data_IF_465608049864
#
_entry.id   IF_465608049864
#
_cell.length_a   1.000
_cell.length_b   1.000
_cell.length_c   1.000
_cell.angle_alpha   90.00
_cell.angle_beta   90.00
_cell.angle_gamma   90.00
#
_symmetry.space_group_name_H-M   'P 1'
#
loop_
_entity.id
_entity.type
_entity.pdbx_description
1 polymer ?
#
# COMPACT_ATOMS: atom_id res chain seq x y z
N UNK A 1 1.18 17.00 12.35
CA UNK A 1 2.32 16.09 12.54
C UNK A 1 3.28 15.76 11.04
N UNK A 2 4.33 15.41 10.91
CA UNK A 2 5.11 14.94 9.83
C UNK A 2 5.36 13.61 10.17
N UNK A 3 5.03 12.75 8.85
CA UNK A 3 5.55 11.51 8.88
C UNK A 3 6.82 11.35 7.80
N UNK A 4 7.75 10.85 7.87
CA UNK A 4 8.86 10.62 6.66
C UNK A 4 9.15 9.17 6.80
N UNK A 5 9.72 9.09 5.20
CA UNK A 5 10.23 7.73 4.93
C UNK A 5 10.76 7.11 5.86
N UNK A 6 10.91 5.70 6.33
CA UNK A 6 11.67 4.88 7.12
C UNK A 6 11.34 5.11 8.62
N UNK A 7 10.32 5.99 8.73
CA UNK A 7 9.91 5.75 10.22
C UNK A 7 9.04 5.01 10.32
N UNK A 8 9.05 4.54 11.48
CA UNK A 8 9.03 3.11 11.81
C UNK A 8 8.06 3.10 13.15
N UNK A 9 7.03 2.11 13.45
CA UNK A 9 5.44 2.34 14.01
C UNK A 9 5.70 0.97 14.55
N UNK A 10 5.76 0.98 16.01
CA UNK A 10 5.76 -0.34 16.53
C UNK A 10 4.81 -0.97 17.12
N UNK A 11 4.51 -2.36 16.90
CA UNK A 11 3.29 -3.14 17.16
C UNK A 11 2.90 -4.03 16.70
N UNK A 12 2.15 -5.27 16.67
CA UNK A 12 2.25 -6.37 15.36
C UNK A 12 0.39 -6.30 14.77
N UNK A 13 -0.50 -4.91 15.12
CA UNK A 13 -1.64 -4.64 14.79
C UNK A 13 -1.42 -3.34 14.01
N UNK A 14 -2.54 -3.22 12.69
CA UNK A 14 -2.69 -2.26 12.60
C UNK A 14 -3.26 -0.99 13.04
N UNK A 15 -3.93 -1.05 14.06
CA UNK A 15 -4.26 -0.23 15.32
C UNK A 15 -3.14 0.32 15.62
N UNK A 16 -1.98 -0.31 16.24
CA UNK A 16 -1.76 0.21 16.76
C UNK A 16 -0.16 1.23 16.29
N UNK A 17 -0.43 0.93 15.04
CA UNK A 17 0.25 2.03 13.58
C UNK A 17 -0.25 3.03 13.65
N UNK A 18 -1.74 3.30 13.46
CA UNK A 18 -2.98 3.91 13.48
C UNK A 18 -2.94 5.15 14.67
N UNK A 19 -2.51 4.44 15.48
CA UNK A 19 -2.55 4.96 16.82
C UNK A 19 -1.68 5.99 17.13
N UNK A 20 -0.26 5.50 17.02
CA UNK A 20 0.81 6.30 16.79
C UNK A 20 1.03 7.33 15.44
N UNK A 21 0.75 6.57 13.60
CA UNK A 21 1.10 7.54 12.73
C UNK A 21 -0.01 8.55 12.80
N UNK A 22 -1.41 8.25 13.14
CA UNK A 22 -2.89 9.32 13.11
C UNK A 22 -3.28 9.55 14.26
N UNK A 23 -2.93 9.24 15.29
CA UNK A 23 -3.98 9.65 16.85
C UNK A 23 -5.18 9.15 16.86
N UNK A 24 -5.44 8.17 15.48
CA UNK A 24 -6.77 7.16 15.78
C UNK A 24 -6.79 6.10 15.92
N UNK A 25 -7.73 5.89 16.88
CA UNK A 25 -8.69 4.07 17.50
C UNK A 25 -9.14 3.99 16.76
N UNK A 26 -8.84 3.50 15.23
CA UNK A 26 -9.63 2.94 14.11
C UNK A 26 -9.29 1.48 14.33
N UNK A 27 -10.27 0.71 13.93
CA UNK A 27 -10.64 -0.88 14.33
C UNK A 27 -10.47 -1.79 12.22
N UNK A 28 -9.46 -1.28 11.39
CA UNK A 28 -9.35 -1.60 10.14
C UNK A 28 -9.95 -3.25 10.08
N UNK A 29 -10.76 -3.52 9.02
CA UNK A 29 -11.27 -4.59 9.33
C UNK A 29 -10.83 -4.87 7.73
N UNK A 30 -9.76 -4.00 6.99
CA UNK A 30 -9.04 -4.31 5.73
C UNK A 30 -7.80 -3.83 5.50
N UNK A 31 -6.98 -4.38 4.64
CA UNK A 31 -5.47 -4.02 4.67
C UNK A 31 -5.71 -2.43 3.94
N UNK A 32 -6.49 -1.67 3.53
CA UNK A 32 -6.57 -0.59 3.40
C UNK A 32 -7.48 0.31 3.45
N UNK A 33 -7.70 1.77 4.50
CA UNK A 33 -8.84 2.29 5.24
C UNK A 33 -8.75 3.79 4.47
N UNK A 34 -9.63 4.81 5.07
CA UNK A 34 -9.07 6.72 5.50
C UNK A 34 -9.27 6.51 6.87
N UNK A 35 -8.28 6.78 7.35
CA UNK A 35 -8.09 7.16 8.82
C UNK A 35 -9.00 8.49 9.24
N UNK A 36 -9.72 8.62 10.24
CA UNK A 36 -10.83 9.60 10.92
C UNK A 36 -10.03 11.25 10.78
N UNK A 37 -8.38 11.02 11.16
CA UNK A 37 -7.93 12.07 11.24
C UNK A 37 -7.62 12.79 9.76
N UNK A 38 -7.13 11.59 8.63
CA UNK A 38 -6.89 11.77 7.38
C UNK A 38 -8.59 12.52 6.58
N UNK A 39 -9.18 11.25 6.69
CA UNK A 39 -10.59 12.03 6.22
C UNK A 39 -10.60 13.46 7.04
N UNK A 40 -10.67 14.41 8.07
CA UNK A 40 -11.01 15.16 8.53
C UNK A 40 -10.41 16.47 7.64
N UNK A 41 -9.01 15.84 7.49
CA UNK A 41 -8.45 16.93 6.94
C UNK A 41 -8.65 17.16 5.44
N UNK A 42 -8.66 15.90 4.36
CA UNK A 42 -8.17 15.38 3.37
C UNK A 42 -9.31 15.08 2.43
N UNK A 43 -10.71 15.04 3.13
CA UNK A 43 -11.69 14.15 2.78
C UNK A 43 -11.01 12.69 2.40
N UNK A 44 -11.76 11.94 1.39
CA UNK A 44 -11.34 10.87 0.57
C UNK A 44 -10.29 10.65 -0.29
N UNK A 45 -9.36 11.62 -0.24
CA UNK A 45 -8.26 11.83 -1.44
C UNK A 45 -7.20 10.65 -1.03
N UNK A 46 -6.87 10.64 0.42
CA UNK A 46 -5.62 9.33 1.52
C UNK A 46 -6.37 8.44 1.73
N UNK A 47 -5.58 7.06 1.16
CA UNK A 47 -5.97 6.03 2.07
C UNK A 47 -4.75 5.51 2.79
N UNK A 48 -4.84 5.07 3.78
CA UNK A 48 -3.74 4.40 4.18
C UNK A 48 -3.92 2.89 3.76
N UNK A 49 -2.53 2.42 3.56
CA UNK A 49 -2.40 0.97 3.17
C UNK A 49 -1.41 0.22 3.73
N UNK A 50 -1.85 -1.01 4.43
CA UNK A 50 -0.56 -1.91 5.06
C UNK A 50 -0.26 -3.06 4.53
N UNK A 51 0.49 -3.37 4.09
CA UNK A 51 1.08 -4.38 2.89
C UNK A 51 2.38 -5.16 3.46
N UNK A 52 2.79 -6.51 3.06
CA UNK A 52 4.06 -7.06 2.54
C UNK A 52 4.36 -6.29 1.04
N UNK A 53 5.71 -6.08 1.18
CA UNK A 53 6.30 -5.52 -0.62
C UNK A 53 7.63 -6.66 -0.86
N UNK A 54 7.36 -7.37 -0.26
CA UNK A 54 8.39 -8.70 -0.36
C UNK A 54 7.78 -9.92 -1.74
N UNK A 55 7.29 -9.66 -2.06
CA UNK A 55 6.62 -10.25 -3.93
C UNK A 55 5.87 -11.46 -3.27
N UNK A 56 5.61 -11.34 -1.69
CA UNK A 56 5.40 -12.77 -0.83
C UNK A 56 3.15 -12.86 -1.13
N UNK A 57 2.70 -13.82 -2.06
CA UNK A 57 1.58 -14.26 -2.24
C UNK A 57 0.89 -13.71 -0.66
N UNK A 58 -0.45 -13.43 -0.46
CA UNK A 58 -1.07 -13.26 0.85
C UNK A 58 -2.78 -12.66 0.34
N UNK A 59 -3.71 -13.85 0.36
CA UNK A 59 -5.24 -13.33 -0.16
C UNK A 59 -5.46 -13.01 -1.76
N UNK A 60 -4.73 -14.23 -2.36
CA UNK A 60 -4.06 -13.82 -3.63
C UNK A 60 -3.38 -12.44 -3.98
N UNK A 61 -3.07 -11.69 -3.23
CA UNK A 61 -2.33 -10.55 -3.50
C UNK A 61 -0.70 -10.33 -3.56
N UNK A 62 0.02 -10.16 -4.38
CA UNK A 62 1.65 -9.99 -4.04
C UNK A 62 1.56 -8.61 -4.15
N UNK A 63 2.33 -8.03 -3.29
CA UNK A 63 3.08 -6.70 -3.60
C UNK A 63 4.59 -6.57 -3.93
N UNK A 64 5.21 -6.11 -4.44
CA UNK A 64 6.42 -5.85 -4.84
C UNK A 64 6.87 -4.09 -4.86
N UNK A 65 7.95 -4.13 -3.66
CA UNK A 65 8.87 -2.71 -3.76
C UNK A 65 9.67 -2.76 -4.93
N UNK A 66 9.93 -2.15 -6.11
CA UNK A 66 10.54 -1.54 -7.50
C UNK A 66 10.87 -0.64 -7.48
N UNK A 67 12.52 -0.77 -6.95
CA UNK A 67 13.55 1.17 -7.04
C UNK A 67 13.27 1.42 -8.09
N UNK A 68 13.23 2.76 -8.12
CA UNK A 68 13.50 3.59 -9.67
C UNK A 68 14.72 2.74 -9.99
N UNK A 69 14.91 2.94 -11.54
CA UNK A 69 15.75 1.64 -12.75
C UNK A 69 15.48 0.46 -11.88
N UNK A 70 14.86 -0.33 -11.71
CA UNK A 70 14.72 -1.71 -11.16
C UNK A 70 13.66 -2.06 -12.74
N UNK A 71 13.89 -3.57 -13.41
CA UNK A 71 12.78 -3.63 -14.24
C UNK A 71 11.44 -3.93 -13.09
N UNK A 72 10.45 -3.43 -13.71
CA UNK A 72 9.02 -3.69 -13.42
C UNK A 72 8.78 -5.30 -13.73
N UNK A 73 8.22 -6.15 -13.04
CA UNK A 73 7.70 -7.36 -12.95
C UNK A 73 6.40 -7.11 -14.46
N UNK A 74 6.44 -8.40 -15.07
CA UNK A 74 5.27 -8.22 -16.24
C UNK A 74 5.77 -7.09 -17.54
N UNK A 75 5.79 -5.96 -17.34
CA UNK A 75 6.50 -4.55 -18.28
C UNK A 75 7.66 -5.65 -19.03
N UNK A 76 8.81 -5.31 -17.76
CA UNK A 76 9.69 -5.69 -18.80
C UNK A 76 10.46 -4.33 -18.89
N UNK A 77 10.14 -3.11 -18.14
CA UNK A 77 10.39 -2.17 -18.88
C UNK A 77 11.28 -1.29 -17.04
N UNK A 78 12.19 -0.47 -17.10
CA UNK A 78 13.06 -0.02 -15.58
C UNK A 78 11.74 0.79 -15.57
N UNK A 79 11.81 0.89 -14.13
CA UNK A 79 10.67 1.97 -12.97
C UNK A 79 11.52 3.12 -13.37
N UNK A 80 10.34 4.59 -13.66
CA UNK A 80 10.97 5.33 -13.70
C UNK A 80 11.30 6.29 -12.33
N UNK A 81 10.13 5.78 -11.62
CA UNK A 81 10.33 5.99 -9.77
C UNK A 81 10.10 4.71 -8.82
N UNK A 82 10.54 5.22 -8.02
CA UNK A 82 9.92 4.32 -7.00
C UNK A 82 8.63 3.99 -7.00
N UNK A 83 8.35 2.76 -7.08
CA UNK A 83 6.94 2.06 -7.22
C UNK A 83 6.43 0.50 -6.26
N UNK A 84 5.35 0.43 -6.18
CA UNK A 84 5.11 -0.75 -5.40
C UNK A 84 4.22 -1.80 -7.04
N UNK A 85 4.44 -2.47 -6.99
CA UNK A 85 4.07 -3.50 -7.87
C UNK A 85 3.19 -4.15 -7.27
N UNK A 86 1.49 -3.98 -7.84
CA UNK A 86 0.40 -4.75 -6.87
C UNK A 86 -0.24 -6.07 -8.16
N UNK A 87 0.00 -7.15 -7.99
CA UNK A 87 -0.16 -8.02 -8.79
C UNK A 87 -1.56 -8.61 -8.08
N UNK A 88 -2.40 -9.45 -8.76
CA UNK A 88 -3.68 -10.30 -8.03
C UNK A 88 -3.52 -11.78 -9.04
N UNK A 89 -3.35 -12.84 -7.90
CA UNK A 89 -3.22 -14.50 -9.03
C UNK A 89 -4.52 -15.37 -8.65
N UNK A 90 -5.74 -14.44 -7.86
CA UNK A 90 -7.04 -15.17 -7.72
C UNK A 90 -8.24 -15.00 -8.81
N UNK A 91 -9.07 -15.73 -8.56
CA UNK A 91 -10.18 -15.89 -9.48
C UNK A 91 -11.01 -14.47 -9.88
N UNK A 92 -11.35 -13.64 -10.94
CA UNK A 92 -11.47 -12.59 -10.92
C UNK A 92 -13.22 -11.88 -10.58
N UNK A 93 -14.35 -13.47 -10.77
CA UNK A 93 -15.20 -12.86 -9.71
C UNK A 93 -15.08 -12.97 -8.02
N UNK A 94 -13.85 -12.86 -7.72
CA UNK A 94 -13.56 -13.20 -6.29
C UNK A 94 -13.52 -11.03 -5.64
N UNK A 95 -12.75 -10.65 -6.88
CA UNK A 95 -12.56 -9.71 -6.49
C UNK A 95 -13.64 -8.24 -6.01
N UNK A 96 -13.46 -7.64 -5.12
CA UNK A 96 -14.70 -6.40 -5.13
C UNK A 96 -14.49 -5.69 -6.21
N UNK A 97 -15.99 -4.52 -6.14
CA UNK A 97 -15.77 -3.36 -7.08
C UNK A 97 -14.73 -2.77 -6.73
N UNK A 98 -14.44 -2.34 -5.43
CA UNK A 98 -13.32 -1.36 -5.06
C UNK A 98 -11.68 -2.22 -5.49
N UNK A 99 -11.79 -3.64 -5.45
CA UNK A 99 -10.97 -3.92 -6.09
C UNK A 99 -10.36 -4.01 -7.18
N UNK A 100 -11.51 -3.36 -7.85
CA UNK A 100 -11.30 -3.69 -9.56
C UNK A 100 -10.95 -1.73 -9.92
N UNK A 101 -11.53 -1.46 -9.44
CA UNK A 101 -11.75 0.09 -9.19
C UNK A 101 -11.71 0.58 -7.99
N UNK A 102 -10.45 0.82 -7.50
CA UNK A 102 -9.95 1.20 -6.09
C UNK A 102 -10.18 2.87 -5.97
N UNK A 103 -11.09 3.02 -4.81
CA UNK A 103 -11.59 4.48 -4.48
C UNK A 103 -9.97 5.12 -4.07
N UNK A 104 -10.08 6.17 -4.16
CA UNK A 104 -8.91 7.59 -3.82
C UNK A 104 -7.88 7.38 -4.47
N UNK A 105 -7.28 8.89 -4.55
CA UNK A 105 -6.23 9.14 -5.54
C UNK A 105 -4.91 8.67 -5.36
N UNK A 106 -4.86 8.56 -3.92
CA UNK A 106 -3.52 8.61 -3.38
C UNK A 106 -3.38 7.38 -2.36
N UNK A 107 -2.11 6.62 -2.02
CA UNK A 107 -1.85 5.43 -1.16
C UNK A 107 -1.09 6.33 -0.09
N UNK A 108 -1.21 6.35 1.06
CA UNK A 108 -0.50 6.27 2.61
C UNK A 108 0.51 4.90 2.89
N UNK A 109 1.67 4.45 1.99
CA UNK A 109 1.85 2.96 2.46
C UNK A 109 2.57 2.93 3.48
N UNK A 110 2.50 1.76 4.02
CA UNK A 110 3.06 0.94 5.28
C UNK A 110 3.62 -0.33 4.91
N UNK A 111 4.82 -0.23 4.88
CA UNK A 111 5.32 -1.72 4.42
C UNK A 111 5.20 -2.19 6.04
N UNK A 112 4.34 -3.70 6.31
CA UNK A 112 4.22 -4.64 7.03
C UNK A 112 5.60 -5.28 7.18
N UNK A 113 6.79 -5.05 8.53
CA UNK A 113 7.78 -5.68 8.91
C UNK A 113 7.82 -6.81 9.50
N UNK A 114 8.29 -7.92 8.99
CA UNK A 114 8.69 -9.37 9.76
C UNK A 114 9.73 -9.42 10.24
N UNK A 115 9.47 -9.47 11.72
CA UNK A 115 10.90 -10.36 12.60
C UNK A 115 11.66 -11.35 12.08
N UNK A 116 12.12 -12.15 13.10
CA UNK A 116 13.28 -13.30 13.00
C UNK A 116 12.17 -14.30 13.19
N UNK A 117 10.65 -14.10 13.50
CA UNK A 117 9.90 -15.28 13.87
C UNK A 117 8.65 -15.53 13.12
N UNK A 118 8.65 -14.66 11.50
CA UNK A 118 7.88 -14.66 10.92
C UNK A 118 6.91 -13.57 10.99
N UNK A 119 6.71 -13.06 12.42
CA UNK A 119 5.40 -12.36 12.63
C UNK A 119 6.29 -10.55 12.41
N UNK A 120 4.95 -9.96 12.37
CA UNK A 120 4.86 -8.35 11.77
C UNK A 120 5.02 -7.74 13.35
N UNK A 121 6.27 -7.43 13.12
CA UNK A 121 7.01 -6.88 14.91
C UNK A 121 6.95 -5.19 14.19
N UNK A 122 6.19 -4.53 13.31
CA UNK A 122 6.37 -2.79 12.84
C UNK A 122 5.75 -2.72 11.38
N UNK A 123 5.72 -1.77 11.57
CA UNK A 123 4.97 -1.17 10.43
C UNK A 123 6.11 0.05 9.25
N UNK A 124 6.35 0.02 8.49
CA UNK A 124 7.56 1.30 8.00
C UNK A 124 6.60 2.08 6.92
N UNK A 125 6.65 3.42 7.18
CA UNK A 125 6.24 4.29 6.27
C UNK A 125 6.92 4.26 5.47
N UNK A 126 6.59 3.88 4.08
CA UNK A 126 7.46 3.76 2.62
C UNK A 126 7.19 5.35 1.47
N UNK A 127 6.08 6.03 1.70
CA UNK A 127 6.00 6.98 1.09
C UNK A 127 4.94 7.02 0.85
N UNK A 128 3.95 8.09 0.05
CA UNK A 128 2.75 8.27 -0.87
C UNK A 128 2.65 8.22 -1.96
N UNK A 129 1.69 7.35 -2.29
CA UNK A 129 1.72 6.90 -3.91
C UNK A 129 0.10 6.99 -4.43
N UNK A 130 0.88 7.00 -5.88
CA UNK A 130 -0.39 7.19 -6.76
C UNK A 130 -0.53 5.59 -7.90
N UNK A 131 -1.55 5.20 -8.07
CA UNK A 131 -2.19 4.87 -9.33
C UNK A 131 -1.67 5.73 -10.35
N UNK A 132 -1.15 4.83 -11.30
CA UNK A 132 -0.72 5.72 -12.21
C UNK A 132 -0.81 4.38 -13.79
N UNK A 133 -0.86 3.28 -13.23
CA UNK A 133 -1.20 1.98 -14.26
C UNK A 133 -1.99 0.89 -13.86
N UNK A 134 -2.73 0.63 -14.32
CA UNK A 134 -3.67 -1.24 -13.99
C UNK A 134 -3.75 -1.77 -15.60
N UNK A 135 -3.00 -2.67 -15.23
CA UNK A 135 -3.02 -3.58 -16.22
C UNK A 135 -3.87 -5.00 -16.42
N UNK A 136 -4.46 -5.27 -17.48
CA UNK A 136 -5.36 -6.03 -18.32
C UNK A 136 -4.99 -7.17 -18.99
N UNK A 137 -4.98 -8.07 -18.77
CA UNK A 137 -4.80 -9.81 -20.23
C UNK A 137 -6.58 -9.90 -20.25
N UNK A 138 -6.60 -10.30 -21.65
CA UNK A 138 -8.03 -10.84 -21.94
C UNK A 138 -9.11 -10.76 -21.13
N UNK A 139 -9.77 -9.18 -20.91
CA UNK A 139 -9.98 -8.50 -19.60
C UNK A 139 -10.19 -8.74 -18.59
N UNK A 140 -9.11 -9.28 -17.77
CA UNK A 140 -8.94 -9.93 -16.70
C UNK A 140 -8.02 -8.80 -16.02
N UNK A 141 -8.09 -8.47 -14.77
CA UNK A 141 -7.20 -7.34 -13.94
C UNK A 141 -6.34 -8.66 -14.12
N UNK A 142 -4.98 -7.97 -13.71
CA UNK A 142 -3.41 -8.96 -13.43
C UNK A 142 -2.64 -7.81 -12.16
N UNK A 143 -2.19 -6.73 -12.49
CA UNK A 143 -1.68 -6.42 -11.57
C UNK A 143 -1.91 -4.46 -11.80
N UNK A 144 -1.45 -3.86 -11.08
CA UNK A 144 -1.33 -2.46 -11.16
C UNK A 144 0.37 -1.93 -10.64
N UNK A 145 0.33 -0.53 -10.88
CA UNK A 145 1.41 0.34 -10.68
C UNK A 145 1.48 1.16 -9.93
N UNK A 146 2.18 1.72 -8.72
CA UNK A 146 1.83 2.51 -7.69
C UNK A 146 3.09 3.31 -7.60
N UNK A 147 2.60 4.54 -8.17
CA UNK A 147 4.38 5.38 -8.23
C UNK A 147 4.38 6.14 -7.02
N UNK A 148 5.53 6.61 -6.63
CA UNK A 148 5.58 7.45 -5.62
C UNK A 148 5.50 8.87 -6.00
N UNK A 149 5.21 9.53 -4.96
CA UNK A 149 4.63 11.06 -5.27
C UNK A 149 5.53 11.75 -4.06
N UNK A 150 5.44 11.30 -2.70
CA UNK A 150 6.21 11.87 -1.69
C UNK A 150 6.75 11.09 -1.00
N UNK A 151 7.76 11.49 -0.44
CA UNK A 151 8.57 10.82 0.95
C UNK A 151 7.57 11.36 2.35
N UNK A 152 6.83 12.33 2.38
CA UNK A 152 6.78 12.44 3.56
C UNK A 152 4.90 12.80 3.36
N UNK A 153 4.29 12.33 4.42
CA UNK A 153 2.95 12.92 4.40
C UNK A 153 2.79 13.45 6.08
N UNK A 154 2.15 14.91 6.00
CA UNK A 154 1.30 15.53 6.82
C UNK A 154 0.01 15.65 7.63
N UNK A 155 -0.22 15.49 8.61
CA UNK A 155 -1.23 15.49 9.12
C UNK A 155 -1.49 17.08 9.64
#
# INVERSE_FOLDING_TARGET
MQIKQGDFFRGTTIQDCCSQAFGCDALPMRAYFIPKTVRERYGDHYYAWFVFMDGSVKNNWSNQFIAKSQIIPFLKVPAERDCIFEAYSGLQADMTKHEKDPLGEERIAFQRVKGYNGKVVGYRFEGVYKITRTIYEDGKFIARIHEKTSDIFSL
#
